data_IF_408489337646
#
_entry.id   IF_408489337646
#
_cell.length_a   1.000
_cell.length_b   1.000
_cell.length_c   1.000
_cell.angle_alpha   90.00
_cell.angle_beta   90.00
_cell.angle_gamma   90.00
#
_symmetry.space_group_name_H-M   'P 1'
#
loop_
_entity.id
_entity.type
_entity.pdbx_description
1 polymer ?
#
# COMPACT_ATOMS: atom_id res chain seq x y z
N UNK A 1 -30.81 13.54 -34.57
CA UNK A 1 -31.03 12.26 -34.72
C UNK A 1 -29.11 12.69 -33.99
N UNK A 2 -28.38 12.15 -33.05
CA UNK A 2 -27.33 11.85 -32.91
C UNK A 2 -26.88 10.87 -31.45
N UNK A 3 -26.95 9.52 -32.03
CA UNK A 3 -26.54 8.82 -31.23
C UNK A 3 -25.05 8.98 -30.28
N UNK A 4 -24.66 8.82 -29.58
CA UNK A 4 -23.65 8.53 -29.10
C UNK A 4 -23.64 7.43 -28.13
N UNK A 5 -23.13 5.92 -28.44
CA UNK A 5 -22.58 4.92 -27.48
C UNK A 5 -21.69 5.45 -26.81
N UNK A 6 -21.67 4.95 -25.81
CA UNK A 6 -20.66 5.16 -25.18
C UNK A 6 -20.43 3.74 -24.05
N UNK A 7 -20.05 2.73 -24.44
CA UNK A 7 -19.78 1.74 -23.41
C UNK A 7 -18.70 2.14 -22.68
N UNK A 8 -19.02 3.06 -22.02
CA UNK A 8 -18.13 3.47 -20.68
C UNK A 8 -17.60 2.09 -19.57
N UNK A 9 -16.90 1.60 -19.76
CA UNK A 9 -16.19 0.89 -18.31
C UNK A 9 -16.80 2.04 -17.25
N UNK A 10 -17.39 1.69 -16.50
CA UNK A 10 -18.16 2.23 -15.57
C UNK A 10 -16.37 2.17 -14.37
N UNK A 11 -15.85 3.26 -14.41
CA UNK A 11 -14.98 3.14 -13.11
C UNK A 11 -15.61 3.61 -11.73
N UNK A 12 -15.28 2.46 -10.51
CA UNK A 12 -15.96 2.34 -9.55
C UNK A 12 -15.21 3.13 -8.66
N UNK A 13 -14.74 4.42 -8.76
CA UNK A 13 -14.20 4.93 -8.04
C UNK A 13 -14.86 4.90 -6.50
N UNK A 14 -14.16 4.00 -5.64
CA UNK A 14 -14.36 4.05 -4.04
C UNK A 14 -13.57 4.79 -3.40
N UNK A 15 -14.09 6.26 -2.76
CA UNK A 15 -13.58 7.34 -2.32
C UNK A 15 -13.20 6.45 -0.57
N UNK A 16 -11.75 6.39 -0.65
CA UNK A 16 -11.62 5.75 0.57
C UNK A 16 -11.03 6.92 1.66
N UNK A 17 -11.67 7.61 2.54
CA UNK A 17 -11.67 8.25 3.60
C UNK A 17 -10.85 8.08 4.92
N UNK A 18 -9.45 8.52 4.65
CA UNK A 18 -8.58 7.75 5.80
C UNK A 18 -9.31 8.80 6.73
N UNK A 19 -9.68 7.95 7.92
CA UNK A 19 -10.39 9.13 9.00
C UNK A 19 -9.56 9.75 9.95
N UNK A 20 -8.00 10.08 9.68
CA UNK A 20 -7.17 10.51 10.11
C UNK A 20 -6.74 11.94 9.66
N UNK A 21 -6.95 12.14 8.35
CA UNK A 21 -6.56 13.18 7.26
C UNK A 21 -7.64 14.11 6.62
N UNK A 22 -8.88 13.69 6.59
CA UNK A 22 -9.71 14.02 5.55
C UNK A 22 -9.28 14.89 4.07
N UNK A 23 -7.81 13.51 3.36
CA UNK A 23 -7.83 14.27 2.30
C UNK A 23 -8.13 13.23 1.75
N UNK A 24 -9.31 13.74 0.44
CA UNK A 24 -9.21 12.85 -0.69
C UNK A 24 -7.59 12.59 -0.97
N UNK A 25 -7.57 11.26 -1.27
CA UNK A 25 -6.51 10.84 -2.14
C UNK A 25 -6.75 10.49 -3.33
N UNK A 26 -6.75 10.62 -4.83
CA UNK A 26 -7.26 9.84 -5.86
C UNK A 26 -6.31 8.70 -6.16
N UNK A 27 -5.96 7.90 -5.80
CA UNK A 27 -5.18 6.33 -5.80
C UNK A 27 -5.94 5.90 -7.12
N UNK A 28 -5.82 6.18 -8.31
CA UNK A 28 -6.53 6.09 -9.56
C UNK A 28 -5.34 4.23 -9.43
N UNK A 29 -5.26 3.26 -8.89
CA UNK A 29 -4.44 2.52 -8.94
C UNK A 29 -4.85 1.44 -10.09
N UNK A 30 -4.87 1.24 -11.24
CA UNK A 30 -5.32 0.09 -11.82
C UNK A 30 -4.88 -1.18 -11.49
N UNK A 31 -6.23 -2.52 -11.07
CA UNK A 31 -6.31 -3.58 -10.35
C UNK A 31 -5.09 -4.12 -11.52
N UNK A 32 -3.95 -4.63 -10.88
CA UNK A 32 -3.58 -5.42 -11.85
C UNK A 32 -3.88 -6.49 -12.68
N UNK A 33 -4.12 -6.43 -13.82
CA UNK A 33 -4.19 -8.10 -14.02
C UNK A 33 -3.78 -9.29 -13.75
N UNK A 34 -5.48 -9.92 -13.35
CA UNK A 34 -4.40 -11.16 -12.65
C UNK A 34 -3.66 -11.70 -13.79
N UNK A 35 -2.10 -12.30 -13.20
CA UNK A 35 -1.49 -12.69 -13.85
C UNK A 35 -1.77 -14.24 -13.19
N UNK A 36 -1.97 -14.96 -12.57
CA UNK A 36 -2.68 -15.94 -12.48
C UNK A 36 -3.90 -16.59 -13.49
N UNK A 37 -3.59 -17.23 -14.11
CA UNK A 37 -4.63 -18.28 -15.02
C UNK A 37 -5.43 -19.27 -14.33
N UNK A 38 -5.15 -19.30 -13.32
CA UNK A 38 -6.23 -19.68 -12.26
C UNK A 38 -7.66 -18.76 -12.24
N UNK A 39 -8.93 -19.68 -12.15
CA UNK A 39 -9.86 -18.97 -12.05
C UNK A 39 -10.64 -19.14 -10.40
N UNK A 40 -10.43 -18.03 -9.68
CA UNK A 40 -9.91 -17.98 -8.44
C UNK A 40 -11.54 -18.00 -7.61
N UNK A 41 -12.75 -17.42 -8.62
CA UNK A 41 -13.78 -18.19 -8.52
C UNK A 41 -14.46 -19.20 -7.97
N UNK A 42 -13.99 -20.34 -9.22
CA UNK A 42 -14.27 -21.56 -9.16
C UNK A 42 -13.83 -22.01 -7.73
N UNK A 43 -11.93 -21.96 -7.38
CA UNK A 43 -11.33 -22.16 -6.34
C UNK A 43 -12.23 -22.04 -5.12
N UNK A 44 -12.42 -20.67 -5.24
CA UNK A 44 -13.55 -19.88 -3.94
C UNK A 44 -15.00 -21.25 -3.58
N UNK A 45 -15.65 -21.24 -4.60
CA UNK A 45 -16.59 -21.63 -4.99
C UNK A 45 -17.04 -23.65 -4.11
N UNK A 46 -15.33 -24.07 -4.56
CA UNK A 46 -15.36 -25.45 -4.03
C UNK A 46 -15.51 -25.21 -3.24
N UNK A 47 -16.68 -26.20 -2.48
CA UNK A 47 -16.75 -27.00 -1.06
C UNK A 47 -16.15 -28.34 -0.94
N UNK A 48 -14.77 -28.20 -0.23
CA UNK A 48 -14.05 -29.68 -0.13
C UNK A 48 -14.74 -30.41 0.60
N UNK A 49 -14.72 -31.92 0.40
CA UNK A 49 -15.68 -33.20 0.59
C UNK A 49 -14.35 -34.01 1.28
N UNK A 50 -15.27 -34.49 2.37
CA UNK A 50 -14.48 -35.66 2.97
C UNK A 50 -13.31 -36.94 2.79
N UNK A 51 -14.06 -37.41 1.72
CA UNK A 51 -13.47 -38.23 0.67
C UNK A 51 -12.03 -37.86 -0.26
N UNK A 52 -12.17 -36.55 -0.55
CA UNK A 52 -11.03 -35.71 -1.10
C UNK A 52 -9.53 -35.98 -0.18
N UNK A 53 -9.95 -36.38 1.01
CA UNK A 53 -8.72 -36.52 1.88
C UNK A 53 -7.55 -37.98 2.16
N UNK A 54 -9.10 -39.08 1.92
CA UNK A 54 -8.45 -40.47 1.42
C UNK A 54 -7.02 -40.64 1.20
N UNK A 55 -6.78 -40.14 0.17
CA UNK A 55 -5.36 -40.30 -0.67
C UNK A 55 -4.26 -39.48 0.07
N UNK A 56 -4.27 -38.64 0.74
CA UNK A 56 -3.54 -37.63 1.33
C UNK A 56 -2.42 -38.68 2.22
N UNK A 57 -1.38 -38.45 2.10
CA UNK A 57 -0.35 -39.03 3.02
C UNK A 57 -0.40 -38.05 4.22
N UNK A 58 -0.27 -39.33 5.47
CA UNK A 58 -0.40 -38.65 6.69
C UNK A 58 0.91 -37.28 7.19
N UNK A 59 0.67 -36.51 7.95
CA UNK A 59 1.20 -35.43 8.44
C UNK A 59 2.26 -35.97 9.45
N UNK A 60 3.42 -36.53 9.36
CA UNK A 60 4.37 -36.73 10.53
C UNK A 60 5.28 -35.74 11.03
N UNK A 61 5.80 -36.08 12.40
CA UNK A 61 6.76 -34.89 12.99
C UNK A 61 8.03 -34.94 12.11
N UNK A 62 8.58 -36.11 11.28
CA UNK A 62 9.97 -35.55 10.33
C UNK A 62 9.92 -34.72 9.64
N UNK A 63 8.47 -34.97 9.13
CA UNK A 63 7.92 -34.23 7.47
C UNK A 63 8.23 -32.51 7.77
N UNK A 64 7.19 -32.07 9.37
CA UNK A 64 7.67 -30.37 9.76
C UNK A 64 8.93 -30.35 10.53
N UNK A 65 9.70 -31.27 10.53
CA UNK A 65 11.34 -31.18 11.17
C UNK A 65 12.15 -30.74 9.68
N UNK A 66 11.68 -31.00 8.56
CA UNK A 66 12.24 -30.46 7.53
C UNK A 66 11.90 -28.99 6.91
N UNK A 67 10.49 -28.55 7.38
CA UNK A 67 10.25 -27.88 6.44
C UNK A 67 10.97 -26.40 6.32
N UNK A 68 11.15 -25.50 5.83
CA UNK A 68 11.70 -24.41 5.93
C UNK A 68 10.75 -23.41 6.13
N UNK A 69 10.53 -22.60 7.54
CA UNK A 69 9.70 -21.47 7.18
C UNK A 69 10.53 -20.08 6.62
N UNK A 70 9.85 -19.63 5.43
CA UNK A 70 10.24 -18.44 4.45
C UNK A 70 9.02 -17.62 5.37
N UNK A 71 9.86 -16.76 5.93
CA UNK A 71 8.55 -15.52 6.72
C UNK A 71 8.12 -14.71 5.45
N UNK A 72 7.88 -14.87 4.44
CA UNK A 72 7.38 -13.95 3.15
C UNK A 72 7.31 -12.63 3.24
N UNK A 73 7.93 -11.69 2.48
CA UNK A 73 7.42 -10.14 2.86
C UNK A 73 8.04 -9.60 2.02
N UNK A 74 8.06 -8.60 1.90
CA UNK A 74 9.31 -7.12 1.46
C UNK A 74 10.69 -7.22 1.94
N UNK A 75 11.45 -7.23 1.65
CA UNK A 75 12.93 -7.17 2.37
C UNK A 75 12.67 -5.53 3.58
N UNK A 76 13.15 -5.63 4.91
CA UNK A 76 13.21 -4.41 5.57
C UNK A 76 13.98 -3.83 4.59
N UNK A 77 13.41 -2.03 4.31
CA UNK A 77 14.86 -1.26 4.07
C UNK A 77 15.44 -0.75 5.04
N UNK A 78 17.05 -0.74 4.75
CA UNK A 78 17.48 -0.22 5.54
C UNK A 78 17.51 0.67 6.07
N UNK A 79 16.99 2.00 5.48
CA UNK A 79 16.66 3.37 5.83
C UNK A 79 15.16 3.89 5.79
N UNK A 80 14.38 3.15 6.45
CA UNK A 80 13.15 3.83 6.61
C UNK A 80 13.01 5.43 6.51
N UNK A 81 12.13 5.99 6.27
CA UNK A 81 11.30 7.43 6.33
C UNK A 81 10.33 6.94 7.74
N UNK A 82 10.86 7.94 8.94
CA UNK A 82 9.98 7.49 10.19
C UNK A 82 8.95 8.46 10.24
N UNK A 83 7.79 7.72 10.14
CA UNK A 83 6.33 9.21 10.50
C UNK A 83 6.74 9.86 11.91
N UNK A 84 6.70 11.40 11.71
CA UNK A 84 6.67 11.79 12.65
C UNK A 84 5.81 12.93 12.70
N UNK A 85 5.39 13.03 13.94
CA UNK A 85 4.05 14.44 13.91
C UNK A 85 4.47 15.68 14.49
N UNK A 86 5.19 16.39 13.37
CA UNK A 86 5.47 17.69 13.51
C UNK A 86 4.57 18.88 13.45
N UNK A 87 4.65 19.85 14.53
CA UNK A 87 3.52 20.64 14.30
C UNK A 87 4.25 22.20 13.54
N UNK A 88 3.47 22.20 12.16
CA UNK A 88 4.13 23.59 11.10
C UNK A 88 2.94 24.79 10.93
N UNK A 89 3.14 25.81 11.18
CA UNK A 89 2.47 26.79 10.90
C UNK A 89 1.47 26.82 9.89
N UNK A 90 0.13 27.09 9.95
CA UNK A 90 -0.92 27.03 8.49
C UNK A 90 -0.13 27.32 6.83
N UNK A 91 0.43 28.82 7.15
CA UNK A 91 0.71 29.33 6.04
C UNK A 91 1.71 28.49 5.24
N UNK A 92 2.76 27.79 5.96
CA UNK A 92 4.00 27.34 5.60
C UNK A 92 3.41 25.88 4.61
N UNK A 93 2.45 25.17 5.15
CA UNK A 93 1.27 24.33 4.96
C UNK A 93 1.27 24.12 3.54
N UNK A 94 0.37 25.61 3.67
CA UNK A 94 -0.24 25.97 2.14
C UNK A 94 0.86 26.26 1.24
N UNK A 95 1.76 26.92 1.25
CA UNK A 95 2.65 27.11 0.39
C UNK A 95 3.23 26.04 0.00
N UNK A 96 3.64 24.89 0.41
CA UNK A 96 3.91 23.48 0.23
C UNK A 96 3.03 22.79 -0.83
N UNK A 97 1.67 22.56 0.13
CA UNK A 97 0.30 22.01 -1.56
C UNK A 97 0.23 23.14 -2.51
N UNK A 98 0.75 23.96 -2.80
CA UNK A 98 0.14 24.81 -3.94
C UNK A 98 1.80 24.73 -4.67
N UNK A 99 2.39 23.81 -4.12
CA UNK A 99 3.65 23.20 -5.03
C UNK A 99 3.19 21.84 -6.11
N UNK A 100 1.43 21.28 -5.41
CA UNK A 100 1.20 20.28 -6.21
C UNK A 100 1.60 18.84 -5.30
N UNK A 101 1.13 17.75 -5.92
CA UNK A 101 1.20 16.34 -5.47
C UNK A 101 2.94 15.77 -5.11
N UNK A 102 3.12 15.27 -3.99
CA UNK A 102 4.24 15.12 -3.48
C UNK A 102 4.74 15.99 -2.97
N UNK A 103 3.90 17.16 -2.56
CA UNK A 103 5.01 18.53 -1.81
C UNK A 103 5.53 17.70 -0.07
N UNK A 104 5.40 16.73 0.38
CA UNK A 104 6.13 16.03 1.49
C UNK A 104 7.32 15.55 1.01
N UNK A 105 7.73 15.09 0.08
CA UNK A 105 8.99 14.18 -0.10
C UNK A 105 9.73 15.58 -0.26
N UNK A 106 9.65 16.51 -1.35
CA UNK A 106 10.17 17.44 -1.79
C UNK A 106 10.64 18.21 -0.93
N UNK A 107 9.69 18.16 0.60
CA UNK A 107 9.68 19.42 1.81
C UNK A 107 10.81 18.57 2.56
N UNK A 108 10.91 17.21 2.55
CA UNK A 108 11.53 16.52 3.30
C UNK A 108 13.21 16.43 2.60
N UNK A 109 13.29 16.35 1.33
CA UNK A 109 14.30 16.53 0.59
C UNK A 109 15.13 18.03 0.90
N UNK A 110 14.05 19.05 0.83
CA UNK A 110 14.59 20.14 1.18
C UNK A 110 15.37 20.44 2.52
N UNK A 111 14.89 20.04 3.68
CA UNK A 111 15.17 19.64 4.84
C UNK A 111 16.84 18.70 5.17
N UNK A 112 16.47 17.77 4.36
CA UNK A 112 17.78 17.43 3.95
C UNK A 112 19.13 17.68 3.77
N UNK A 113 18.84 18.77 2.71
CA UNK A 113 19.84 19.57 2.25
C UNK A 113 20.40 21.02 3.07
N UNK A 114 19.28 21.23 3.76
CA UNK A 114 19.36 22.21 4.78
C UNK A 114 20.45 21.89 5.71
N UNK A 115 21.86 22.29 5.67
CA UNK A 115 22.59 22.01 6.92
C UNK A 115 21.87 22.25 8.66
N UNK A 116 21.70 21.61 9.20
CA UNK A 116 21.19 21.97 10.82
C UNK A 116 22.25 23.77 11.23
N UNK A 117 21.65 24.34 11.69
CA UNK A 117 22.92 25.27 12.52
C UNK A 117 22.95 24.36 13.69
N UNK A 118 24.64 24.62 14.57
CA UNK A 118 24.66 24.32 15.64
C UNK A 118 23.57 24.89 16.54
N UNK A 119 22.87 24.56 17.71
CA UNK A 119 22.58 25.04 18.75
C UNK A 119 23.29 26.11 19.30
N UNK A 120 22.75 27.18 20.11
CA UNK A 120 23.09 28.52 20.96
C UNK A 120 23.47 27.18 22.55
N UNK A 121 24.29 26.91 22.45
CA UNK A 121 24.21 26.90 23.66
C UNK A 121 24.23 27.87 25.02
N UNK A 122 22.96 27.94 25.36
CA UNK A 122 22.76 28.68 26.50
C UNK A 122 23.73 28.59 27.68
N UNK A 123 25.03 29.24 27.91
CA UNK A 123 25.11 29.39 29.35
C UNK A 123 23.98 29.43 30.67
#
# INVERSE_FOLDING_TARGET
MRVWSSLGTHRVARIATCSVCERQTNVSKPASRHTLGSDLARVDAHRIKPHEYKELPELTDEMLGRAVINKGGRPKSENPRQLISIRLPVEVIEKWRATGPGWQTRMAEHLARIPTPRSKSTA
#
